data_IF_050922478262
#
_entry.id   IF_050922478262
#
_cell.length_a   1.000
_cell.length_b   1.000
_cell.length_c   1.000
_cell.angle_alpha   90.00
_cell.angle_beta   90.00
_cell.angle_gamma   90.00
#
_symmetry.space_group_name_H-M   'P 1'
#
loop_
_entity.id
_entity.type
_entity.pdbx_description
1 polymer ?
#
# COMPACT_ATOMS: atom_id res chain seq x y z
N UNK A 1 6.02 1.89 27.08
CA UNK A 1 5.74 3.11 26.88
C UNK A 1 5.39 3.25 25.39
N UNK A 2 4.60 2.77 24.51
CA UNK A 2 4.65 2.34 23.04
C UNK A 2 5.34 4.15 22.37
N UNK A 3 5.82 4.24 21.24
CA UNK A 3 6.11 5.07 20.88
C UNK A 3 4.81 5.13 19.61
N UNK A 4 3.86 6.16 19.88
CA UNK A 4 2.69 6.63 19.27
C UNK A 4 3.42 6.81 17.47
N UNK A 5 2.51 6.50 16.52
CA UNK A 5 2.54 6.79 15.21
C UNK A 5 3.28 8.07 14.92
N UNK A 6 4.87 8.59 15.14
CA UNK A 6 5.00 9.81 14.80
C UNK A 6 4.89 10.33 13.53
N UNK A 7 3.57 11.10 13.31
CA UNK A 7 3.98 12.32 12.13
C UNK A 7 4.76 12.84 12.37
N UNK A 8 6.01 12.63 11.59
CA UNK A 8 6.80 13.82 11.47
C UNK A 8 6.89 13.97 10.22
N UNK A 9 6.62 15.82 9.90
CA UNK A 9 6.55 16.80 9.21
C UNK A 9 7.06 17.49 9.55
N UNK A 10 8.21 17.79 8.53
CA UNK A 10 8.62 19.19 7.26
C UNK A 10 9.98 18.89 6.19
N UNK A 11 9.45 18.64 5.22
CA UNK A 11 9.94 19.38 3.61
C UNK A 11 9.25 19.75 3.33
N UNK A 12 8.02 20.62 3.86
CA UNK A 12 7.35 22.17 2.61
C UNK A 12 6.53 21.43 2.08
N UNK A 13 6.29 19.75 1.60
CA UNK A 13 5.04 19.56 0.70
C UNK A 13 4.47 17.85 0.52
N UNK A 14 5.45 17.43 1.76
CA UNK A 14 4.73 16.21 2.04
C UNK A 14 4.54 15.99 3.60
N UNK A 15 3.61 14.80 4.03
CA UNK A 15 3.62 14.48 5.24
C UNK A 15 3.83 13.58 5.28
N UNK A 16 5.08 12.67 6.43
CA UNK A 16 5.17 11.66 6.57
C UNK A 16 4.85 10.89 7.98
N UNK A 17 4.22 9.62 7.86
CA UNK A 17 3.78 9.09 9.13
C UNK A 17 5.10 7.48 9.51
N UNK A 18 5.27 7.41 10.40
CA UNK A 18 5.93 5.82 10.42
C UNK A 18 4.99 5.68 11.64
N UNK A 19 5.22 3.72 11.63
CA UNK A 19 4.36 3.34 12.11
C UNK A 19 5.14 2.59 13.27
N UNK A 20 6.50 2.94 13.45
CA UNK A 20 7.40 2.48 14.33
C UNK A 20 8.57 1.20 14.34
N UNK A 21 10.15 1.27 14.08
CA UNK A 21 10.47 0.04 14.44
C UNK A 21 10.07 -0.86 15.57
N UNK A 22 10.90 -1.78 15.40
CA UNK A 22 10.73 -2.88 16.89
C UNK A 22 11.57 -2.20 17.69
N UNK A 23 10.68 -2.06 19.19
CA UNK A 23 11.34 -1.85 20.48
C UNK A 23 12.05 -2.83 20.90
N UNK A 24 12.99 -2.94 21.62
CA UNK A 24 13.66 -4.35 22.07
C UNK A 24 12.85 -5.52 22.70
N UNK A 25 11.54 -4.55 23.62
CA UNK A 25 10.38 -5.62 24.42
C UNK A 25 9.65 -6.12 23.55
N UNK A 26 9.63 -5.61 21.95
CA UNK A 26 8.50 -6.12 21.19
C UNK A 26 8.88 -7.42 20.28
N UNK A 27 10.36 -7.81 21.00
CA UNK A 27 11.36 -9.09 20.17
C UNK A 27 10.59 -9.99 20.97
N UNK A 28 10.35 -11.03 19.96
CA UNK A 28 9.61 -12.41 21.02
C UNK A 28 8.23 -12.34 21.98
N UNK A 29 7.55 -11.01 21.63
CA UNK A 29 6.02 -11.22 22.49
C UNK A 29 5.03 -10.57 22.24
N UNK A 30 5.65 -9.23 20.27
CA UNK A 30 5.09 -9.13 19.61
C UNK A 30 4.77 -9.35 18.06
N UNK A 31 3.75 -9.87 17.57
CA UNK A 31 3.65 -9.70 15.96
C UNK A 31 3.35 -8.26 15.26
N UNK A 32 4.34 -8.04 14.36
CA UNK A 32 4.15 -7.08 13.56
C UNK A 32 2.77 -6.69 12.90
N UNK A 33 1.98 -7.60 12.72
CA UNK A 33 0.49 -7.46 12.95
C UNK A 33 -0.10 -6.27 13.20
N UNK A 34 0.22 -5.72 14.74
CA UNK A 34 -0.60 -4.77 15.31
C UNK A 34 -0.04 -3.21 14.69
N UNK A 35 1.05 -3.28 13.76
CA UNK A 35 1.57 -2.14 13.14
C UNK A 35 1.09 -1.94 12.37
N UNK A 36 0.56 -3.02 11.46
CA UNK A 36 -0.29 -3.01 9.93
C UNK A 36 -1.44 -1.89 10.23
N UNK A 37 -2.15 -2.71 11.17
CA UNK A 37 -3.66 -2.12 11.54
C UNK A 37 -3.51 -1.21 11.80
N UNK A 38 -2.83 -0.47 12.62
CA UNK A 38 -2.79 1.75 12.51
C UNK A 38 -3.14 1.97 11.20
N UNK A 39 -2.14 1.54 9.75
CA UNK A 39 -2.29 1.76 8.51
C UNK A 39 -3.38 1.45 8.12
N UNK A 40 -3.81 0.77 8.28
CA UNK A 40 -5.56 0.05 7.83
C UNK A 40 -6.06 0.97 8.29
N UNK A 41 -6.68 1.28 9.77
CA UNK A 41 -7.08 2.35 10.62
C UNK A 41 -7.36 3.78 9.72
N UNK A 42 -5.98 4.22 9.56
CA UNK A 42 -5.98 5.47 8.52
C UNK A 42 -6.28 5.26 7.17
N UNK A 43 -6.07 4.75 6.90
CA UNK A 43 -6.69 4.46 5.29
C UNK A 43 -7.85 4.52 4.94
N UNK A 44 -8.84 3.75 5.92
CA UNK A 44 -9.93 3.47 6.58
C UNK A 44 -10.86 5.13 6.47
N UNK A 45 -9.95 6.48 6.73
CA UNK A 45 -10.16 7.41 6.98
C UNK A 45 -10.36 8.17 5.97
N UNK A 46 -9.40 8.06 5.05
CA UNK A 46 -8.87 9.12 4.00
C UNK A 46 -9.68 8.88 2.36
N UNK A 47 -10.53 9.74 2.82
CA UNK A 47 -11.18 9.76 1.11
C UNK A 47 -10.43 10.42 -0.03
N UNK A 48 -9.25 10.36 -0.01
CA UNK A 48 -8.23 10.89 -0.79
C UNK A 48 -8.84 11.45 -2.47
N UNK A 49 -8.73 12.71 -2.84
CA UNK A 49 -9.56 13.21 -4.07
C UNK A 49 -8.34 13.01 -4.95
N UNK A 50 -9.00 14.25 -6.07
CA UNK A 50 -7.77 13.58 -7.50
C UNK A 50 -6.58 15.01 -7.05
N UNK A 51 -5.32 14.40 -7.07
CA UNK A 51 -4.47 15.12 -6.53
C UNK A 51 -4.07 15.04 -5.55
N UNK A 52 -4.51 14.28 -4.15
CA UNK A 52 -4.19 13.92 -3.64
C UNK A 52 -3.39 12.56 -3.07
N UNK A 53 -2.14 12.17 -2.77
CA UNK A 53 -1.57 10.79 -3.01
C UNK A 53 -1.20 10.48 -1.58
N UNK A 54 -1.38 9.41 -1.05
CA UNK A 54 -1.20 8.22 0.18
C UNK A 54 -0.29 7.26 -0.49
N UNK A 55 1.01 7.26 -0.41
CA UNK A 55 1.89 6.43 -0.65
C UNK A 55 1.91 5.09 0.33
N UNK A 56 1.71 4.47 1.02
CA UNK A 56 2.62 3.44 1.70
C UNK A 56 3.38 2.16 1.33
N UNK A 57 4.52 2.59 2.08
CA UNK A 57 5.91 1.76 1.81
C UNK A 57 5.56 0.66 2.56
N UNK A 58 5.27 -0.57 1.95
CA UNK A 58 5.50 -2.26 2.68
C UNK A 58 6.23 -2.86 2.25
N UNK A 59 7.01 -3.54 2.89
CA UNK A 59 7.85 -5.24 2.51
C UNK A 59 6.04 -5.77 1.61
N UNK A 60 6.81 -6.61 0.57
CA UNK A 60 6.04 -7.59 -0.22
C UNK A 60 6.41 -8.40 0.09
N UNK A 61 5.23 -8.94 1.18
CA UNK A 61 4.96 -10.09 1.70
C UNK A 61 3.22 -10.41 2.13
N UNK A 62 3.39 -12.02 2.88
CA UNK A 62 1.76 -11.92 3.58
C UNK A 62 0.99 -11.29 4.08
N UNK A 63 2.29 -9.95 5.02
CA UNK A 63 1.74 -9.22 5.66
C UNK A 63 0.38 -8.49 5.40
N UNK A 64 0.20 -7.61 4.20
CA UNK A 64 -1.10 -7.20 3.80
C UNK A 64 -2.04 -7.86 3.86
N UNK A 65 -1.86 -9.61 3.76
CA UNK A 65 -3.32 -10.05 3.78
C UNK A 65 -3.32 -11.18 5.15
N UNK A 66 -2.78 -10.57 5.90
CA UNK A 66 -3.25 -11.01 7.30
C UNK A 66 -4.72 -10.32 7.84
N UNK A 67 -4.75 -9.02 7.26
CA UNK A 67 -5.76 -8.03 7.07
C UNK A 67 -6.10 -8.28 5.87
N UNK A 68 -7.43 -6.97 5.29
CA UNK A 68 -8.22 -6.39 4.44
C UNK A 68 -7.49 -5.29 3.72
N UNK A 69 -6.38 -4.95 4.14
CA UNK A 69 -5.06 -3.93 3.86
C UNK A 69 -5.07 -4.08 2.61
N UNK A 70 -4.74 -4.83 1.49
CA UNK A 70 -4.12 -4.91 0.12
C UNK A 70 -4.94 -4.90 -0.65
N UNK A 71 -6.54 -4.71 -0.14
CA UNK A 71 -7.53 -4.03 -0.68
C UNK A 71 -8.27 -2.11 -0.70
N UNK A 72 -7.34 -2.00 0.35
CA UNK A 72 -6.96 -0.78 0.33
C UNK A 72 -6.47 0.61 -0.43
N UNK A 73 -6.23 -0.18 -0.98
CA UNK A 73 -5.28 0.41 -2.56
C UNK A 73 -5.63 0.51 -3.92
N UNK A 74 -6.08 1.85 -4.46
CA UNK A 74 -6.35 1.75 -5.40
C UNK A 74 -5.29 1.27 -6.38
N UNK A 75 -4.19 1.25 -6.43
CA UNK A 75 -3.08 0.86 -6.83
C UNK A 75 -2.27 0.04 -6.40
N UNK A 76 -1.56 -1.11 -6.15
CA UNK A 76 -0.43 -1.74 -5.71
C UNK A 76 0.62 -2.17 -6.48
N UNK A 77 1.89 -1.62 -6.22
CA UNK A 77 3.09 -1.57 -7.41
C UNK A 77 3.87 -2.44 -6.52
N UNK A 78 4.01 -3.35 -6.92
CA UNK A 78 5.71 -4.79 -7.04
C UNK A 78 6.71 -3.82 -7.56
N UNK A 79 7.70 -3.82 -6.19
CA UNK A 79 8.48 -3.50 -6.77
C UNK A 79 9.61 -5.27 -7.54
N UNK A 80 9.76 -5.54 -8.41
CA UNK A 80 10.84 -6.52 -8.61
C UNK A 80 12.30 -6.20 -9.35
N UNK A 81 13.14 -6.79 -8.76
CA UNK A 81 14.50 -7.47 -9.42
C UNK A 81 14.37 -8.28 -10.23
N UNK A 82 14.68 -8.34 -11.77
CA UNK A 82 15.15 -9.42 -13.07
C UNK A 82 15.67 -10.29 -12.11
N UNK A 83 15.67 -11.01 -11.07
CA UNK A 83 15.30 -12.47 -10.69
C UNK A 83 14.47 -13.39 -10.32
N UNK A 84 14.73 -14.93 -10.13
CA UNK A 84 13.60 -15.89 -10.06
C UNK A 84 12.74 -15.69 -8.92
N UNK A 85 13.44 -15.44 -7.82
CA UNK A 85 13.26 -14.87 -6.45
C UNK A 85 12.46 -13.74 -5.91
N UNK A 86 12.72 -12.80 -7.18
CA UNK A 86 11.63 -11.31 -6.87
C UNK A 86 10.43 -11.67 -7.76
N UNK A 87 10.41 -12.35 -8.77
CA UNK A 87 9.01 -12.64 -9.91
C UNK A 87 8.75 -13.94 -9.03
N UNK A 88 9.42 -14.93 -8.09
CA UNK A 88 8.43 -15.74 -7.25
C UNK A 88 7.79 -14.54 -6.22
N UNK A 89 8.04 -14.28 -5.56
CA UNK A 89 7.38 -13.30 -4.28
C UNK A 89 5.62 -12.56 -5.01
N UNK A 90 5.80 -12.24 -6.23
CA UNK A 90 5.00 -11.14 -7.32
C UNK A 90 3.86 -12.54 -7.46
N UNK A 91 4.50 -13.56 -8.31
CA UNK A 91 3.58 -14.69 -8.42
C UNK A 91 2.61 -15.12 -6.75
N UNK A 92 3.16 -15.01 -5.98
CA UNK A 92 2.54 -15.47 -5.09
C UNK A 92 1.79 -14.43 -4.36
N UNK A 93 2.20 -13.06 -4.36
CA UNK A 93 1.15 -11.82 -4.16
C UNK A 93 -0.16 -11.71 -5.07
N UNK A 94 0.03 -11.84 -6.52
CA UNK A 94 -1.12 -11.85 -7.21
C UNK A 94 -1.75 -13.27 -7.27
N UNK A 95 -1.23 -14.57 -7.07
CA UNK A 95 -2.07 -15.60 -6.44
C UNK A 95 -3.02 -15.17 -5.32
N UNK A 96 -3.01 -14.12 -4.39
CA UNK A 96 -3.83 -14.20 -3.30
C UNK A 96 -4.30 -12.79 -3.55
N UNK A 97 -3.87 -12.07 -4.41
CA UNK A 97 -4.75 -10.78 -5.20
C UNK A 97 -6.16 -11.05 -6.10
N UNK A 98 -5.91 -12.24 -6.72
CA UNK A 98 -6.77 -12.66 -8.11
C UNK A 98 -7.88 -12.32 -8.03
N UNK A 99 -8.50 -12.97 -6.74
CA UNK A 99 -10.00 -12.98 -6.44
C UNK A 99 -10.72 -11.71 -6.07
N UNK A 100 -9.81 -10.54 -5.27
CA UNK A 100 -10.11 -9.20 -5.00
C UNK A 100 -10.49 -7.78 -5.66
N UNK A 101 -9.93 -8.45 -7.41
CA UNK A 101 -10.09 -7.17 -7.83
C UNK A 101 -8.67 -5.76 -7.70
N UNK A 102 -7.60 -6.65 -7.23
CA UNK A 102 -6.42 -5.84 -7.04
C UNK A 102 -5.95 -5.10 -8.20
N UNK A 103 -5.66 -3.72 -7.91
CA UNK A 103 -5.03 -3.34 -9.48
C UNK A 103 -3.57 -3.47 -9.29
N UNK A 104 -3.02 -4.36 -10.06
CA UNK A 104 -1.78 -4.96 -9.67
C UNK A 104 -0.56 -3.92 -10.42
N UNK A 105 0.21 -4.04 -10.34
CA UNK A 105 1.75 -3.36 -11.09
C UNK A 105 2.86 -4.03 -10.84
N UNK A 106 3.52 -4.03 -11.64
CA UNK A 106 4.81 -3.89 -11.52
C UNK A 106 6.12 -3.03 -12.10
N UNK A 107 7.31 -2.70 -11.26
CA UNK A 107 8.06 -1.77 -11.39
C UNK A 107 9.59 -2.43 -11.02
N UNK A 108 10.03 -2.64 -12.51
CA UNK A 108 11.10 -3.35 -12.45
C UNK A 108 12.47 -2.76 -11.26
N UNK A 109 13.32 -3.18 -10.70
CA UNK A 109 14.38 -2.47 -10.32
C UNK A 109 15.93 -3.34 -10.70
N UNK A 110 16.63 -2.19 -10.49
CA UNK A 110 18.12 -2.45 -10.70
C UNK A 110 18.30 -2.97 -12.06
N UNK A 111 17.36 -2.72 -12.92
CA UNK A 111 17.24 -3.75 -14.72
C UNK A 111 18.73 -2.76 -15.18
N UNK A 112 19.87 -3.77 -15.30
CA UNK A 112 20.94 -3.37 -15.84
C UNK A 112 21.16 -3.53 -17.98
N UNK A 113 19.93 -4.31 -18.35
CA UNK A 113 20.24 -4.62 -19.89
C UNK A 113 18.71 -4.93 -20.40
N UNK A 114 18.62 -4.99 -21.69
CA UNK A 114 16.98 -5.42 -22.21
C UNK A 114 16.79 -7.19 -22.11
N UNK A 115 17.90 -7.75 -21.40
CA UNK A 115 17.67 -8.79 -21.14
C UNK A 115 17.01 -8.91 -20.29
N UNK A 116 17.34 -8.43 -19.22
CA UNK A 116 16.41 -7.83 -17.62
C UNK A 116 15.04 -7.50 -17.84
N UNK A 117 15.26 -7.17 -18.95
CA UNK A 117 13.49 -6.26 -19.29
C UNK A 117 12.34 -7.47 -20.05
N UNK A 118 13.43 -8.26 -20.58
CA UNK A 118 12.83 -9.33 -21.15
C UNK A 118 12.53 -10.34 -20.28
N UNK A 119 13.30 -10.63 -19.28
CA UNK A 119 12.87 -11.70 -18.53
C UNK A 119 11.85 -11.20 -17.70
N UNK A 120 11.66 -10.02 -17.18
CA UNK A 120 10.59 -9.25 -16.11
C UNK A 120 9.65 -9.88 -16.95
N UNK A 121 9.45 -8.99 -18.37
CA UNK A 121 8.34 -8.89 -18.93
C UNK A 121 7.62 -10.85 -19.54
N UNK A 122 8.58 -12.02 -19.57
CA UNK A 122 8.27 -13.16 -19.62
C UNK A 122 7.40 -13.62 -18.24
N UNK A 123 8.24 -13.37 -17.00
CA UNK A 123 7.14 -13.56 -15.59
C UNK A 123 6.47 -12.75 -15.15
N UNK A 124 6.52 -11.73 -15.50
CA UNK A 124 5.28 -10.69 -14.95
C UNK A 124 3.79 -10.29 -15.81
N UNK A 125 4.85 -10.39 -17.04
CA UNK A 125 3.50 -10.01 -18.31
C UNK A 125 3.15 -9.14 -18.45
N UNK A 126 2.00 -8.65 -19.20
CA UNK A 126 1.22 -6.90 -18.89
C UNK A 126 1.39 -6.43 -17.88
N UNK A 127 1.82 -6.87 -16.05
CA UNK A 127 1.87 -6.20 -14.72
C UNK A 127 3.15 -5.30 -15.08
N UNK A 128 4.49 -5.30 -15.81
CA UNK A 128 5.27 -4.67 -16.30
C UNK A 128 4.75 -3.17 -16.42
N UNK A 129 4.93 -2.26 -15.33
CA UNK A 129 4.26 -0.84 -16.12
C UNK A 129 5.51 -0.40 -16.55
N UNK A 130 6.68 0.09 -15.98
CA UNK A 130 7.87 0.54 -16.08
C UNK A 130 9.41 -0.38 -14.97
N UNK A 131 10.43 0.16 -15.48
CA UNK A 131 11.96 -0.12 -14.57
C UNK A 131 12.30 1.01 -14.89
N UNK A 132 13.33 0.75 -13.41
CA UNK A 132 14.42 1.75 -13.14
C UNK A 132 16.18 1.25 -13.40
N UNK A 133 16.86 1.75 -13.69
CA UNK A 133 17.88 0.94 -14.13
C UNK A 133 19.19 1.55 -13.16
N UNK A 134 20.36 1.03 -13.02
CA UNK A 134 21.47 1.91 -12.12
C UNK A 134 21.62 3.17 -12.01
N UNK A 135 20.87 4.09 -10.89
CA UNK A 135 21.35 5.24 -10.65
C UNK A 135 22.52 5.55 -10.16
N UNK A 136 23.36 6.93 -10.69
CA UNK A 136 23.88 7.13 -9.83
C UNK A 136 23.62 8.09 -9.06
N UNK A 137 22.44 8.94 -8.72
CA UNK A 137 21.65 9.64 -8.10
C UNK A 137 21.14 8.93 -6.91
N UNK A 138 20.43 7.72 -7.03
CA UNK A 138 20.66 6.86 -5.89
C UNK A 138 22.08 6.36 -4.97
N UNK A 139 22.57 6.40 -5.55
CA UNK A 139 23.98 5.27 -4.60
C UNK A 139 24.88 6.38 -4.20
N UNK A 140 24.66 8.29 -4.82
CA UNK A 140 25.12 8.99 -4.16
C UNK A 140 24.02 9.36 -2.84
N UNK A 141 22.71 9.79 -2.81
CA UNK A 141 22.21 9.65 -1.96
C UNK A 141 22.43 8.59 -0.61
N UNK A 142 22.58 7.45 -1.09
CA UNK A 142 22.70 5.98 -0.14
C UNK A 142 24.07 6.29 0.75
N UNK A 143 25.17 7.11 -0.19
CA UNK A 143 26.34 7.67 0.53
C UNK A 143 26.56 9.25 1.38
N UNK A 144 24.54 9.54 1.77
CA UNK A 144 24.71 10.60 2.27
C UNK A 144 24.74 11.90 1.56
N UNK A 145 24.61 11.89 0.29
CA UNK A 145 24.55 13.01 -0.35
C UNK A 145 23.37 13.44 -1.04
N UNK A 146 22.12 13.65 -0.78
CA UNK A 146 21.00 13.71 -0.88
C UNK A 146 20.77 15.46 -2.10
N UNK A 147 21.02 15.11 -3.67
CA UNK A 147 20.32 15.93 -4.33
C UNK A 147 19.82 16.52 -4.62
N UNK A 148 19.12 17.42 -5.93
CA UNK A 148 18.11 17.56 -6.07
C UNK A 148 17.13 16.63 -6.94
N UNK A 149 16.00 16.24 -7.22
CA UNK A 149 15.23 15.55 -8.08
C UNK A 149 15.36 15.11 -8.76
N UNK A 150 15.49 17.01 -10.05
CA UNK A 150 15.87 16.90 -10.99
C UNK A 150 17.10 16.49 -11.58
N UNK A 151 18.33 16.36 -11.07
CA UNK A 151 19.25 15.25 -11.15
C UNK A 151 19.13 13.89 -11.41
N UNK A 152 18.30 13.24 -11.24
CA UNK A 152 17.64 11.90 -11.50
C UNK A 152 17.49 11.45 -12.59
N UNK A 153 18.61 10.60 -13.24
CA UNK A 153 18.63 9.94 -14.74
C UNK A 153 17.51 10.15 -15.56
N UNK A 154 16.83 10.60 -16.58
CA UNK A 154 15.80 10.90 -17.57
C UNK A 154 15.33 10.07 -17.58
N UNK A 155 15.67 8.76 -17.95
CA UNK A 155 15.26 7.29 -17.82
C UNK A 155 14.03 6.72 -16.74
N UNK A 156 14.96 7.29 -15.85
CA UNK A 156 14.18 7.76 -14.46
C UNK A 156 13.48 8.24 -14.06
N UNK A 157 13.58 9.61 -14.24
CA UNK A 157 12.47 10.35 -14.16
C UNK A 157 11.33 9.71 -14.88
N UNK A 158 11.64 9.60 -15.92
CA UNK A 158 10.10 8.77 -16.89
C UNK A 158 9.32 7.58 -16.36
N UNK A 159 10.19 6.66 -15.88
CA UNK A 159 9.45 5.73 -15.25
C UNK A 159 8.77 6.14 -13.79
N UNK A 160 9.23 7.34 -12.99
CA UNK A 160 8.25 8.04 -11.94
C UNK A 160 7.63 8.79 -13.09
N UNK A 161 7.20 9.12 -13.61
CA UNK A 161 6.25 9.74 -14.92
C UNK A 161 5.46 8.29 -14.82
N UNK A 162 5.28 7.40 -15.47
CA UNK A 162 4.53 6.44 -15.48
C UNK A 162 3.98 5.52 -14.30
N UNK A 163 4.68 5.79 -13.57
CA UNK A 163 3.80 5.60 -12.05
C UNK A 163 2.57 5.87 -11.78
N UNK A 164 2.84 7.50 -11.74
CA UNK A 164 1.85 8.72 -10.99
C UNK A 164 0.78 8.63 -12.05
N UNK A 165 1.17 8.64 -13.84
CA UNK A 165 0.24 8.55 -14.72
C UNK A 165 -0.44 7.35 -14.44
N UNK A 166 -0.26 5.93 -13.89
CA UNK A 166 -0.80 4.95 -13.72
C UNK A 166 -1.78 5.24 -12.56
N UNK A 167 -1.21 5.76 -11.38
CA UNK A 167 -1.93 6.26 -10.39
C UNK A 167 -3.23 7.42 -10.57
N UNK A 168 -2.78 8.33 -10.87
CA UNK A 168 -3.63 9.06 -11.88
C UNK A 168 -5.32 8.58 -12.88
N UNK A 169 -4.33 7.32 -13.38
CA UNK A 169 -5.59 6.46 -14.56
C UNK A 169 -6.17 5.99 -13.30
N UNK A 170 -6.07 5.37 -12.10
CA UNK A 170 -6.82 4.65 -11.28
C UNK A 170 -7.59 5.05 -10.63
N UNK A 171 -8.76 5.03 -11.17
CA UNK A 171 -10.55 5.44 -10.48
C UNK A 171 -11.05 4.53 -9.27
N UNK A 172 -11.05 5.04 -7.93
CA UNK A 172 -11.11 4.45 -7.09
C UNK A 172 -12.71 3.60 -6.94
N UNK A 173 -12.57 2.43 -7.18
CA UNK A 173 -14.14 1.81 -7.03
C UNK A 173 -14.10 1.60 -5.47
N UNK A 174 -15.21 2.86 -4.44
CA UNK A 174 -15.74 3.11 -3.48
C UNK A 174 -16.85 1.59 -3.31
N UNK A 175 -17.27 1.16 -3.87
CA UNK A 175 -18.35 0.09 -3.86
C UNK A 175 -17.58 -1.25 -3.31
N UNK A 176 -16.91 -1.24 -4.68
CA UNK A 176 -15.74 -2.51 -4.17
C UNK A 176 -14.48 -2.39 -3.00
N UNK A 177 -14.20 -1.58 -2.88
CA UNK A 177 -13.37 -1.03 -1.05
C UNK A 177 -14.61 -1.28 0.28
N UNK A 178 -15.85 -0.68 0.05
CA UNK A 178 -16.96 -0.90 0.95
C UNK A 178 -17.05 -2.59 1.56
N UNK A 179 -17.45 -2.87 -0.12
CA UNK A 179 -17.74 -4.63 -0.19
C UNK A 179 -17.06 -5.48 0.81
N UNK A 180 -15.45 -5.15 0.30
CA UNK A 180 -14.23 -5.50 0.97
C UNK A 180 -13.89 -5.81 2.28
N UNK A 181 -14.40 -4.12 2.83
CA UNK A 181 -14.30 -4.07 4.30
C UNK A 181 -15.24 -4.96 5.27
N UNK A 182 -17.05 -4.95 4.63
CA UNK A 182 -17.78 -5.93 5.42
C UNK A 182 -17.36 -6.82 5.16
N UNK A 183 -16.84 -7.90 4.07
CA UNK A 183 -16.31 -8.63 3.99
C UNK A 183 -15.40 -9.78 5.10
N UNK A 184 -14.13 -8.74 5.12
CA UNK A 184 -13.43 -9.08 6.43
C UNK A 184 -13.79 -8.79 7.10
N UNK A 185 -14.48 -8.05 8.24
CA UNK A 185 -15.08 -7.55 8.99
C UNK A 185 -16.28 -8.77 9.41
N UNK A 186 -17.11 -9.67 8.33
CA UNK A 186 -17.89 -10.52 8.54
C UNK A 186 -16.93 -11.99 9.40
N UNK A 187 -15.58 -11.93 8.05
CA UNK A 187 -14.24 -12.96 8.46
C UNK A 187 -14.23 -12.92 9.71
N UNK A 188 -13.43 -11.86 10.43
CA UNK A 188 -13.00 -11.58 11.52
C UNK A 188 -13.84 -11.92 12.77
N UNK A 189 -14.94 -11.67 12.49
CA UNK A 189 -16.51 -11.52 13.42
C UNK A 189 -16.43 -12.82 13.94
N UNK A 190 -16.66 -14.04 12.55
CA UNK A 190 -17.04 -15.39 12.57
C UNK A 190 -15.68 -15.95 13.05
N UNK A 191 -14.27 -15.64 12.32
CA UNK A 191 -13.48 -16.44 13.43
C UNK A 191 -12.91 -16.23 14.62
N UNK A 192 -13.01 -15.23 15.20
CA UNK A 192 -12.50 -15.36 16.79
C UNK A 192 -12.96 -14.06 17.32
N UNK A 193 -13.50 -13.06 16.47
CA UNK A 193 -14.09 -11.47 17.66
C UNK A 193 -15.73 -11.68 18.12
N UNK A 194 -15.99 -12.58 17.78
CA UNK A 194 -17.61 -12.39 18.46
C UNK A 194 -17.95 -13.51 19.65
N UNK A 195 -16.56 -14.20 19.82
CA UNK A 195 -16.46 -15.44 20.43
C UNK A 195 -15.80 -14.12 22.00
N UNK A 196 -15.22 -13.61 21.59
CA UNK A 196 -14.19 -12.84 22.18
C UNK A 196 -15.01 -11.49 23.14
N UNK A 197 -15.70 -10.56 22.24
CA UNK A 197 -16.32 -9.89 22.50
C UNK A 197 -18.17 -10.33 23.26
N UNK A 198 -18.68 -11.49 23.05
CA UNK A 198 -19.63 -12.01 24.13
C UNK A 198 -20.68 -11.56 22.86
N UNK A 199 -20.72 -10.93 21.45
CA UNK A 199 -21.95 -10.33 20.60
C UNK A 199 -21.60 -10.59 19.42
N UNK A 200 -22.65 -10.61 18.48
CA UNK A 200 -22.33 -10.13 17.12
C UNK A 200 -22.06 -9.49 16.78
N UNK A 201 -20.56 -9.29 15.90
CA UNK A 201 -20.48 -8.07 15.85
C UNK A 201 -20.86 -7.86 14.24
N UNK A 202 -20.98 -8.43 13.92
CA UNK A 202 -22.03 -8.36 12.23
C UNK A 202 -23.13 -7.28 11.98
N UNK A 203 -23.91 -6.93 13.68
CA UNK A 203 -24.43 -6.32 13.84
C UNK A 203 -24.02 -4.62 13.36
N UNK A 204 -22.67 -4.69 13.47
CA UNK A 204 -22.21 -3.25 13.21
C UNK A 204 -21.83 -2.65 11.91
N UNK A 205 -22.45 -3.78 10.52
CA UNK A 205 -22.49 -3.24 9.70
C UNK A 205 -23.43 -2.04 9.31
N UNK A 206 -23.62 -1.50 9.02
CA UNK A 206 -24.61 -0.84 8.04
C UNK A 206 -24.51 -0.69 6.81
N UNK A 207 -25.39 -1.60 6.23
CA UNK A 207 -25.65 -1.45 5.08
C UNK A 207 -25.81 -1.00 4.36
N UNK A 208 -26.29 0.42 4.26
CA UNK A 208 -26.28 1.60 3.65
C UNK A 208 -25.59 2.31 3.10
N UNK A 209 -24.56 1.99 4.09
CA UNK A 209 -22.93 3.08 4.14
C UNK A 209 -22.19 2.59 3.14
N UNK A 210 -21.32 3.90 2.33
CA UNK A 210 -20.71 3.62 1.78
C UNK A 210 -19.57 4.28 1.95
N UNK A 211 -18.53 3.71 2.11
CA UNK A 211 -16.91 4.74 1.95
C UNK A 211 -16.82 5.92 0.69
N UNK A 212 -16.01 6.68 0.81
CA UNK A 212 -15.55 7.71 -0.50
C UNK A 212 -15.96 9.74 0.40
N UNK A 213 -16.04 10.30 -0.81
CA UNK A 213 -15.97 11.52 -0.67
C UNK A 213 -17.26 12.07 0.30
N UNK A 214 -18.38 11.45 -0.40
CA UNK A 214 -19.65 11.99 0.45
C UNK A 214 -19.95 11.20 1.55
N UNK A 215 -18.99 10.24 2.38
CA UNK A 215 -18.86 9.97 4.19
C UNK A 215 -18.00 11.16 4.37
N UNK A 216 -17.13 12.29 4.27
CA UNK A 216 -16.44 13.81 4.89
C UNK A 216 -17.01 14.48 4.90
N UNK A 217 -18.14 14.37 3.65
CA UNK A 217 -18.80 15.76 3.33
C UNK A 217 -20.36 15.99 4.45
N UNK A 218 -20.88 14.97 4.87
CA UNK A 218 -21.55 15.28 6.28
C UNK A 218 -21.10 16.16 7.01
N UNK A 219 -21.64 17.24 7.68
CA UNK A 219 -21.38 18.27 8.98
C UNK A 219 -22.26 17.08 10.04
N UNK A 220 -21.64 16.63 10.93
CA UNK A 220 -21.85 15.58 11.87
C UNK A 220 -23.12 16.88 12.66
N UNK A 221 -24.53 16.97 12.04
CA UNK A 221 -25.84 17.11 12.69
C UNK A 221 -25.53 17.04 14.33
N UNK A 222 -24.75 17.14 15.12
CA UNK A 222 -24.53 17.00 16.89
C UNK A 222 -25.95 17.57 17.33
N UNK A 223 -26.89 17.26 17.07
CA UNK A 223 -27.95 17.44 18.15
C UNK A 223 -27.33 17.75 19.38
N UNK A 224 -28.24 19.21 19.71
CA UNK A 224 -28.12 19.47 20.92
C UNK A 224 -29.28 19.03 21.71
#
# INVERSE_FOLDING_TARGET
>A
MSEEATITVDTAAVRLAVTGEFATEDLGVACYHSKVGAVELLLNHMPDGPGEYVVVDMAAGAGSFASGLFTRFDRTVLVCEPTVRSVGVYRQYAGYARDYGVALSVAGNRVEDAGDVEFLREHVGGDLLTWFSRSGYVRRAERGTVGPLAELEPANQAALAKLVEAVDDTVQDWTAFTRWAHEFHRRNAAAWANERAGADLTDQIDPEFRMGPQAVSQPAVVGV
#
